data_IF_718476282064
#
_entry.id   IF_718476282064
#
_cell.length_a   1.000
_cell.length_b   1.000
_cell.length_c   1.000
_cell.angle_alpha   90.00
_cell.angle_beta   90.00
_cell.angle_gamma   90.00
#
_symmetry.space_group_name_H-M   'P 1'
#
loop_
_entity.id
_entity.type
_entity.pdbx_description
1 polymer ?
#
# COMPACT_ATOMS: atom_id res chain seq x y z
N UNK A 1 7.26 -58.63 37.69
CA UNK A 1 8.43 -57.00 38.10
C UNK A 1 8.89 -56.44 36.69
N UNK A 2 9.00 -55.18 36.34
CA UNK A 2 9.28 -54.38 35.09
C UNK A 2 8.24 -54.20 34.02
N UNK A 3 7.44 -53.62 33.72
CA UNK A 3 7.12 -53.08 32.63
C UNK A 3 8.07 -51.95 31.94
N UNK A 4 8.38 -52.44 30.99
CA UNK A 4 9.13 -51.21 30.18
C UNK A 4 8.23 -50.78 28.78
N UNK A 5 8.29 -49.45 29.18
CA UNK A 5 7.55 -48.44 28.29
C UNK A 5 8.72 -47.33 27.69
N UNK A 6 8.47 -48.08 26.06
CA UNK A 6 9.24 -47.25 25.39
C UNK A 6 8.22 -45.95 24.97
N UNK A 7 8.94 -45.06 25.25
CA UNK A 7 8.43 -43.55 24.85
C UNK A 7 9.26 -43.07 23.41
N UNK A 8 8.19 -43.48 22.15
CA UNK A 8 8.79 -42.23 21.10
C UNK A 8 8.78 -41.32 21.45
N UNK A 9 9.66 -40.68 21.40
CA UNK A 9 9.97 -38.76 21.15
C UNK A 9 9.69 -38.54 19.63
N UNK A 10 8.30 -38.75 19.40
CA UNK A 10 8.04 -37.66 18.58
C UNK A 10 8.24 -36.28 18.23
N UNK A 11 9.64 -35.94 17.87
CA UNK A 11 10.03 -34.71 16.75
C UNK A 11 9.02 -34.13 15.88
N UNK A 12 8.19 -33.45 15.80
CA UNK A 12 7.50 -32.76 15.50
C UNK A 12 8.19 -31.29 14.62
N UNK A 13 9.18 -31.49 14.03
CA UNK A 13 9.87 -31.03 12.80
C UNK A 13 8.84 -30.04 11.99
N UNK A 14 8.73 -28.57 12.86
CA UNK A 14 8.18 -28.14 11.82
C UNK A 14 9.00 -27.62 10.37
N UNK A 15 8.07 -27.86 9.40
CA UNK A 15 9.12 -28.25 8.13
C UNK A 15 9.01 -26.97 8.07
N UNK A 16 10.47 -25.95 7.98
CA UNK A 16 11.16 -25.28 7.23
C UNK A 16 10.66 -24.93 5.69
N UNK A 17 10.18 -24.39 4.86
CA UNK A 17 9.51 -24.42 3.66
C UNK A 17 11.39 -24.20 3.07
N UNK A 18 11.48 -25.32 2.27
CA UNK A 18 12.83 -25.24 1.77
C UNK A 18 13.07 -24.35 0.38
N UNK A 19 12.72 -23.46 0.91
CA UNK A 19 12.88 -21.78 0.31
C UNK A 19 12.56 -20.51 0.57
N UNK A 20 12.96 -20.35 2.02
CA UNK A 20 12.84 -19.01 2.75
C UNK A 20 14.45 -18.13 2.49
N UNK A 21 14.24 -16.64 1.91
CA UNK A 21 15.06 -16.22 1.38
C UNK A 21 15.45 -15.22 2.56
N UNK A 22 16.12 -15.25 3.56
CA UNK A 22 16.68 -13.99 3.96
C UNK A 22 16.88 -12.85 3.82
N UNK A 23 16.01 -11.74 3.90
CA UNK A 23 15.84 -10.69 3.03
C UNK A 23 16.78 -9.19 4.19
N UNK A 24 16.75 -9.84 5.28
CA UNK A 24 17.15 -8.89 6.24
C UNK A 24 17.60 -9.56 7.69
N UNK A 25 18.89 -9.59 8.03
CA UNK A 25 19.42 -10.08 9.18
C UNK A 25 20.15 -8.97 9.94
N UNK A 26 20.10 -8.59 10.78
CA UNK A 26 20.94 -7.25 11.74
C UNK A 26 20.60 -7.43 13.34
N UNK A 27 21.18 -7.37 14.26
CA UNK A 27 21.05 -7.49 15.52
C UNK A 27 19.74 -7.94 15.92
N UNK A 28 19.70 -9.43 15.62
CA UNK A 28 18.73 -10.09 16.28
C UNK A 28 17.65 -10.08 15.44
N UNK A 29 17.10 -9.21 14.92
CA UNK A 29 15.83 -9.01 13.67
C UNK A 29 15.86 -9.18 12.54
N UNK A 30 15.22 -10.67 12.08
CA UNK A 30 15.54 -11.05 11.15
C UNK A 30 14.44 -11.28 10.26
N UNK A 31 14.09 -10.84 8.58
CA UNK A 31 13.21 -11.18 8.00
C UNK A 31 13.69 -12.44 6.90
N UNK A 32 12.60 -13.30 6.94
CA UNK A 32 12.55 -14.09 5.86
C UNK A 32 11.27 -14.27 4.81
N UNK A 33 11.77 -14.44 3.78
CA UNK A 33 10.40 -14.26 2.92
C UNK A 33 10.58 -15.74 1.91
N UNK A 34 9.47 -16.61 2.10
CA UNK A 34 9.60 -17.56 1.31
C UNK A 34 8.70 -17.70 0.22
N UNK A 35 8.83 -18.36 -0.94
CA UNK A 35 7.60 -18.15 -1.69
C UNK A 35 6.77 -19.96 -1.55
N UNK A 36 5.93 -19.78 -1.81
CA UNK A 36 5.23 -21.26 -2.44
C UNK A 36 3.86 -21.62 -2.64
N UNK A 37 3.61 -22.56 -3.19
CA UNK A 37 2.44 -22.85 -4.21
C UNK A 37 1.80 -23.14 -3.66
N UNK A 38 0.55 -22.80 -3.51
CA UNK A 38 -1.16 -23.66 -2.99
C UNK A 38 -1.91 -23.53 -4.28
N UNK A 39 -2.35 -24.37 -3.94
CA UNK A 39 -4.19 -24.60 -5.32
C UNK A 39 -5.10 -23.64 -4.44
N UNK A 40 -5.83 -23.14 -5.50
CA UNK A 40 -6.82 -22.35 -4.81
C UNK A 40 -7.95 -23.15 -5.23
N UNK A 41 -8.67 -23.45 -4.02
CA UNK A 41 -9.53 -24.24 -3.51
C UNK A 41 -10.89 -24.22 -4.43
N UNK A 42 -11.33 -22.82 -5.12
CA UNK A 42 -12.65 -23.03 -5.52
C UNK A 42 -12.64 -23.09 -7.04
N UNK A 43 -10.90 -22.42 -7.39
CA UNK A 43 -10.64 -22.54 -9.10
C UNK A 43 -9.82 -23.83 -9.72
N UNK A 44 -9.03 -24.88 -8.19
CA UNK A 44 -7.70 -25.82 -9.12
C UNK A 44 -7.13 -25.25 -9.14
N UNK A 45 -6.56 -24.03 -9.67
CA UNK A 45 -5.55 -23.02 -9.93
C UNK A 45 -4.37 -23.05 -9.10
N UNK A 46 -3.31 -23.34 -9.39
CA UNK A 46 -1.86 -23.23 -8.47
C UNK A 46 -1.88 -21.67 -8.86
N UNK A 47 -1.49 -20.78 -7.15
CA UNK A 47 -1.20 -19.78 -6.75
C UNK A 47 0.05 -19.81 -6.15
N UNK A 48 0.52 -19.00 -7.29
CA UNK A 48 1.92 -18.92 -6.09
C UNK A 48 1.71 -17.60 -5.04
N UNK A 49 2.51 -18.40 -3.24
CA UNK A 49 2.28 -17.53 -2.27
C UNK A 49 3.40 -16.75 -1.84
N UNK A 50 3.50 -15.74 -1.25
CA UNK A 50 4.60 -15.67 -0.44
C UNK A 50 4.56 -15.09 0.83
N UNK A 51 5.28 -15.91 1.96
CA UNK A 51 4.89 -15.78 2.91
C UNK A 51 6.14 -14.96 3.85
N UNK A 52 6.37 -14.11 4.78
CA UNK A 52 7.18 -13.03 5.08
C UNK A 52 7.27 -13.38 6.62
N UNK A 53 8.49 -13.82 7.39
CA UNK A 53 8.22 -14.36 8.95
C UNK A 53 9.37 -13.37 9.07
N UNK A 54 9.02 -12.16 10.45
CA UNK A 54 9.85 -11.00 11.20
C UNK A 54 9.92 -11.92 12.42
N UNK A 55 11.15 -11.95 13.01
CA UNK A 55 11.80 -12.24 14.13
C UNK A 55 12.58 -11.28 14.94
N UNK A 56 12.08 -11.19 16.01
CA UNK A 56 13.58 -10.46 17.09
C UNK A 56 13.61 -11.32 18.06
N UNK A 57 15.25 -11.86 18.41
CA UNK A 57 15.99 -12.53 18.89
C UNK A 57 15.49 -14.18 18.98
N UNK A 58 14.92 -14.63 17.73
CA UNK A 58 14.38 -15.53 17.82
C UNK A 58 12.55 -15.69 18.11
N UNK A 59 11.97 -14.82 17.82
CA UNK A 59 10.60 -14.84 18.73
C UNK A 59 9.97 -13.98 17.67
N UNK A 60 8.81 -14.33 17.17
CA UNK A 60 8.35 -14.40 15.64
C UNK A 60 6.92 -12.70 16.24
N UNK A 61 7.54 -11.67 15.34
CA UNK A 61 6.56 -10.94 15.78
C UNK A 61 4.85 -10.91 15.00
N UNK A 62 4.61 -11.92 16.11
CA UNK A 62 2.74 -12.30 15.83
C UNK A 62 2.54 -12.84 16.89
N UNK A 63 1.96 -11.95 17.86
CA UNK A 63 0.90 -11.93 19.02
C UNK A 63 -0.06 -10.74 19.46
N UNK A 64 -0.66 -10.97 20.71
CA UNK A 64 -1.00 -9.88 21.39
C UNK A 64 0.21 -8.69 21.88
N UNK A 65 1.03 -9.16 22.16
CA UNK A 65 2.19 -8.15 22.39
C UNK A 65 2.88 -7.45 21.56
N UNK A 66 2.36 -7.67 20.60
CA UNK A 66 3.21 -7.16 19.01
C UNK A 66 1.90 -5.78 19.43
N UNK A 67 0.64 -6.09 19.97
CA UNK A 67 -0.24 -4.87 20.07
C UNK A 67 0.07 -3.77 21.15
N UNK A 68 1.10 -4.21 21.70
CA UNK A 68 1.12 -3.18 22.77
C UNK A 68 2.51 -2.43 22.39
N UNK A 69 3.55 -3.20 21.31
CA UNK A 69 4.45 -2.91 20.57
C UNK A 69 4.01 -1.55 19.60
N UNK A 70 2.94 -1.88 18.82
CA UNK A 70 2.32 -0.55 17.95
C UNK A 70 1.62 -0.13 18.65
N UNK A 71 1.09 0.18 19.94
CA UNK A 71 0.28 1.65 20.42
C UNK A 71 0.96 1.49 22.14
N UNK A 72 2.60 1.76 22.31
CA UNK A 72 3.26 1.96 23.33
C UNK A 72 2.18 1.93 24.36
N UNK A 73 1.44 3.37 24.72
CA UNK A 73 0.68 4.13 25.10
C UNK A 73 -0.35 3.74 26.17
N UNK A 74 -0.89 2.16 25.26
CA UNK A 74 -1.80 1.48 25.99
C UNK A 74 -3.02 1.94 25.79
N UNK A 75 -4.04 2.81 25.36
CA UNK A 75 -4.59 4.12 25.54
C UNK A 75 -5.89 3.64 24.67
N UNK A 76 -5.19 3.11 23.02
CA UNK A 76 -5.68 2.57 22.51
C UNK A 76 -6.73 0.66 22.53
N UNK A 77 -7.94 0.52 21.83
CA UNK A 77 -8.44 -0.69 22.14
C UNK A 77 -7.42 -2.11 21.35
N UNK A 78 -6.88 -1.43 20.19
CA UNK A 78 -5.94 -1.95 19.29
C UNK A 78 -4.58 -2.42 19.96
N UNK A 79 -4.28 -1.87 21.26
CA UNK A 79 -3.24 -2.52 22.23
C UNK A 79 -3.40 -3.83 22.33
N UNK A 80 -4.61 -4.36 22.57
CA UNK A 80 -5.06 -5.69 23.08
C UNK A 80 -5.26 -6.56 22.41
N UNK A 81 -4.80 -5.70 20.66
CA UNK A 81 -5.34 -6.92 19.29
C UNK A 81 -4.57 -7.89 19.36
N UNK A 82 -4.23 -8.92 18.51
CA UNK A 82 -3.67 -9.96 17.98
C UNK A 82 -2.85 -9.45 16.65
N UNK A 83 -1.89 -9.09 16.47
CA UNK A 83 -1.00 -8.53 15.21
C UNK A 83 -0.58 -9.50 14.74
N UNK A 84 -0.05 -9.71 13.33
CA UNK A 84 1.11 -10.51 12.85
C UNK A 84 1.42 -9.46 12.14
N UNK A 85 2.83 -9.47 12.06
CA UNK A 85 3.82 -9.03 10.64
C UNK A 85 3.72 -9.85 9.55
N UNK A 86 3.42 -9.04 8.51
CA UNK A 86 3.05 -9.76 7.02
C UNK A 86 4.23 -9.15 6.22
N UNK A 87 3.93 -8.84 5.21
CA UNK A 87 5.38 -8.35 4.16
C UNK A 87 5.74 -7.03 4.92
N UNK A 88 7.57 -7.11 4.66
CA UNK A 88 8.03 -6.55 5.08
C UNK A 88 9.20 -5.86 3.72
N UNK A 89 9.52 -4.80 3.66
CA UNK A 89 10.49 -4.38 2.99
C UNK A 89 12.15 -3.77 4.14
N UNK A 90 13.49 -4.39 3.83
CA UNK A 90 14.50 -3.61 4.31
C UNK A 90 14.96 -2.20 3.84
N UNK A 91 15.43 -1.31 4.35
CA UNK A 91 15.56 -0.24 4.17
C UNK A 91 17.29 -0.34 4.15
N UNK A 92 17.79 0.71 3.34
CA UNK A 92 19.09 1.06 2.81
C UNK A 92 19.77 1.48 4.50
N UNK A 93 18.75 1.84 5.52
CA UNK A 93 19.35 2.51 6.51
C UNK A 93 18.70 1.36 8.14
N UNK A 94 19.54 0.26 8.61
CA UNK A 94 19.70 -0.45 9.34
C UNK A 94 17.96 -0.53 9.55
N UNK A 95 17.30 -0.72 9.35
CA UNK A 95 15.98 -0.78 9.28
C UNK A 95 15.11 -1.57 8.53
N UNK A 96 13.52 -1.71 8.63
CA UNK A 96 12.73 -2.73 8.11
C UNK A 96 11.07 -1.80 8.33
N UNK A 97 10.54 -1.82 6.83
CA UNK A 97 9.47 -1.20 7.11
C UNK A 97 8.53 -2.63 6.96
N UNK A 98 7.69 -2.47 7.87
CA UNK A 98 6.72 -3.76 8.03
C UNK A 98 5.30 -3.63 7.87
N UNK A 99 3.82 -4.19 7.73
CA UNK A 99 2.93 -4.23 7.59
C UNK A 99 2.34 -5.27 8.87
N UNK A 100 1.36 -4.78 9.84
CA UNK A 100 1.04 -5.37 10.99
C UNK A 100 -0.37 -6.15 10.73
N UNK A 101 -0.88 -7.22 10.30
CA UNK A 101 -2.36 -7.14 10.12
C UNK A 101 -3.09 -7.96 11.44
N UNK A 102 -4.04 -7.70 11.62
CA UNK A 102 -5.20 -8.39 12.78
C UNK A 102 -6.55 -8.18 11.90
N UNK A 103 -7.15 -9.18 12.30
CA UNK A 103 -8.55 -9.69 12.36
C UNK A 103 -9.30 -8.63 13.04
N UNK A 104 -9.54 -8.38 13.99
CA UNK A 104 -9.99 -7.51 15.31
C UNK A 104 -9.37 -5.58 14.68
N UNK A 105 -8.41 -5.36 14.24
CA UNK A 105 -7.92 -3.91 14.44
C UNK A 105 -7.44 -3.87 12.96
N UNK A 106 -7.69 -2.74 12.85
CA UNK A 106 -6.70 -1.83 11.38
C UNK A 106 -5.53 -2.56 10.98
N UNK A 107 -5.08 -2.89 9.75
CA UNK A 107 -3.67 -2.92 9.40
C UNK A 107 -2.79 -1.75 9.75
N UNK A 108 -1.91 -1.96 10.25
CA UNK A 108 -0.88 -0.88 10.62
C UNK A 108 1.15 -0.88 9.37
N UNK A 109 1.23 -0.15 9.27
CA UNK A 109 2.40 -0.16 8.98
C UNK A 109 3.32 0.88 9.83
N UNK A 110 5.16 -0.16 9.85
CA UNK A 110 5.74 0.32 11.17
C UNK A 110 7.19 0.07 10.46
N UNK A 111 7.80 1.12 10.78
CA UNK A 111 9.70 0.89 11.02
C UNK A 111 10.09 0.20 12.32
N UNK A 112 10.75 -1.21 11.86
CA UNK A 112 11.40 -1.66 12.79
C UNK A 112 12.63 -1.58 12.58
N UNK A 113 13.42 -0.88 13.88
CA UNK A 113 14.90 -0.98 14.04
C UNK A 113 15.40 -1.65 15.81
N UNK A 114 16.17 -2.00 15.49
CA UNK A 114 17.40 -2.22 16.96
C UNK A 114 18.11 -0.78 16.89
N UNK A 115 18.37 -0.78 18.34
CA UNK A 115 18.95 0.36 18.87
C UNK A 115 18.92 0.10 20.61
N UNK A 116 20.24 -0.54 20.96
CA UNK A 116 21.06 -0.51 22.04
C UNK A 116 20.26 -2.11 22.59
N UNK A 117 20.64 -2.83 21.47
CA UNK A 117 20.04 -4.18 21.87
C UNK A 117 17.93 -4.12 22.47
N UNK A 118 17.80 -3.13 22.02
CA UNK A 118 15.71 -3.38 21.87
C UNK A 118 14.91 -3.03 20.74
N UNK A 119 14.15 -3.73 20.19
CA UNK A 119 13.55 -3.58 19.21
C UNK A 119 12.80 -2.09 18.82
N UNK A 120 13.30 -1.31 18.54
CA UNK A 120 12.15 0.13 18.07
C UNK A 120 10.95 -0.17 17.09
N UNK A 121 9.99 -0.15 17.73
CA UNK A 121 8.60 0.04 16.69
C UNK A 121 8.23 1.44 16.25
N UNK A 122 8.23 1.97 15.39
CA UNK A 122 7.80 3.22 15.05
C UNK A 122 7.06 3.18 13.89
N UNK A 123 5.57 3.18 14.25
CA UNK A 123 4.52 3.35 14.20
C UNK A 123 4.07 4.90 12.28
N UNK A 124 3.73 4.37 11.40
CA UNK A 124 4.05 5.36 10.22
C UNK A 124 2.63 5.87 10.79
N UNK A 125 2.17 7.13 10.28
CA UNK A 125 1.31 7.98 9.91
C UNK A 125 1.22 8.32 8.68
N UNK A 126 0.36 7.20 7.83
CA UNK A 126 0.31 7.68 6.20
C UNK A 126 -0.98 8.80 6.05
N UNK A 127 -1.82 9.06 6.96
CA UNK A 127 -2.69 10.36 6.62
C UNK A 127 -2.41 11.41 7.65
N UNK A 128 -2.59 12.67 7.41
CA UNK A 128 -3.02 13.50 8.46
C UNK A 128 -4.42 13.77 8.96
N UNK A 129 -5.66 13.03 8.24
CA UNK A 129 -6.55 13.00 8.02
C UNK A 129 -6.85 11.15 8.44
N UNK A 130 -7.40 10.96 10.04
CA UNK A 130 -7.34 9.92 10.72
C UNK A 130 -8.10 8.90 9.49
N UNK A 131 -9.34 9.50 9.31
CA UNK A 131 -10.12 8.68 8.54
C UNK A 131 -9.37 7.65 7.01
N UNK A 132 -8.69 8.55 6.63
CA UNK A 132 -7.58 8.10 5.61
C UNK A 132 -6.62 7.54 5.61
N UNK A 133 -6.38 7.34 7.12
CA UNK A 133 -5.25 6.41 7.46
C UNK A 133 -5.31 4.64 7.18
N UNK A 134 -6.10 4.58 6.80
CA UNK A 134 -6.06 3.12 6.74
C UNK A 134 -5.62 2.42 5.36
N UNK A 135 -5.04 1.32 5.60
CA UNK A 135 -4.38 0.33 4.82
C UNK A 135 -5.27 -1.07 4.41
N UNK A 136 -5.62 -1.12 2.47
CA UNK A 136 -6.27 -2.25 2.53
C UNK A 136 -5.28 -3.50 1.72
N UNK A 137 -4.46 -3.17 1.40
CA UNK A 137 -3.22 -3.57 0.80
C UNK A 137 -1.74 -3.74 1.53
N UNK A 138 -1.05 -4.80 1.80
CA UNK A 138 0.26 -4.74 2.39
C UNK A 138 1.16 -4.99 1.44
N UNK A 139 1.32 -4.14 0.24
CA UNK A 139 2.07 -4.23 -0.41
C UNK A 139 3.16 -2.67 -0.90
N UNK A 140 4.45 -3.03 -0.92
CA UNK A 140 5.00 -2.04 -1.01
C UNK A 140 5.77 -1.88 -2.70
N UNK A 141 5.57 -0.48 -2.90
CA UNK A 141 5.67 -0.50 -4.63
C UNK A 141 6.74 0.64 -5.02
N UNK A 142 7.20 0.31 -5.99
CA UNK A 142 7.96 1.19 -6.01
C UNK A 142 8.08 2.87 -6.15
N UNK A 143 9.21 3.63 -5.53
CA UNK A 143 9.06 4.88 -5.54
C UNK A 143 9.46 6.21 -6.78
N UNK A 144 10.15 5.10 -7.33
CA UNK A 144 10.73 5.46 -8.53
C UNK A 144 12.08 6.48 -8.20
N UNK A 145 12.25 6.81 -7.20
CA UNK A 145 13.73 7.11 -5.74
C UNK A 145 14.05 6.66 -5.15
N UNK A 146 15.62 6.53 -5.26
CA UNK A 146 16.16 5.79 -4.38
C UNK A 146 15.94 6.34 -2.88
N UNK A 147 16.05 5.95 -1.81
CA UNK A 147 15.85 6.05 -0.58
C UNK A 147 14.73 6.40 0.08
N UNK A 148 13.39 5.72 -1.04
CA UNK A 148 12.49 5.89 -0.90
C UNK A 148 11.11 4.97 -1.63
N UNK A 149 9.92 4.71 -0.99
CA UNK A 149 9.46 2.86 -0.69
C UNK A 149 7.77 3.82 -0.85
N UNK A 150 7.00 3.57 -2.15
CA UNK A 150 5.69 4.05 -2.45
C UNK A 150 4.53 3.08 -1.51
N UNK A 151 3.66 3.66 -1.16
CA UNK A 151 2.14 2.47 -0.62
C UNK A 151 1.02 3.28 -1.06
N UNK A 152 -0.25 2.41 -0.99
CA UNK A 152 -1.35 2.79 -1.00
C UNK A 152 -2.03 3.05 0.74
N UNK A 153 -2.77 3.99 0.76
CA UNK A 153 -3.87 3.90 1.48
C UNK A 153 -5.51 3.34 0.72
N UNK A 154 -6.80 3.30 1.77
CA UNK A 154 -7.72 2.62 1.47
C UNK A 154 -8.45 2.93 0.39
N UNK A 155 -7.89 4.64 -0.05
CA UNK A 155 -8.78 5.49 -0.59
C UNK A 155 -8.07 5.95 -1.84
N UNK A 156 -7.01 4.73 -2.59
CA UNK A 156 -6.18 5.09 -4.07
C UNK A 156 -5.31 6.07 -3.67
N UNK A 157 -4.99 6.40 -2.37
CA UNK A 157 -3.76 7.66 -2.38
C UNK A 157 -2.27 7.08 -2.45
N UNK A 158 -1.67 7.80 -3.01
CA UNK A 158 -0.40 7.37 -3.43
C UNK A 158 0.25 8.23 -2.03
N UNK A 159 1.38 7.27 -1.13
CA UNK A 159 1.87 7.77 0.12
C UNK A 159 3.47 7.45 -0.46
N UNK A 160 4.48 8.49 -0.32
CA UNK A 160 5.86 8.19 -0.40
C UNK A 160 6.31 8.30 0.80
N UNK A 161 7.46 7.33 1.74
CA UNK A 161 7.79 6.87 2.37
C UNK A 161 9.18 6.86 2.12
N UNK A 162 9.88 8.49 2.85
CA UNK A 162 11.78 8.53 2.50
C UNK A 162 11.95 7.69 4.15
N UNK A 163 12.91 7.23 3.59
CA UNK A 163 13.67 5.81 4.49
C UNK A 163 14.14 6.97 5.63
N UNK A 164 15.62 7.85 4.95
CA UNK A 164 16.28 8.80 5.83
C UNK A 164 16.20 10.08 5.47
N UNK A 165 15.78 11.47 6.84
CA UNK A 165 15.06 10.61 7.85
C UNK A 165 13.68 9.96 7.44
N UNK A 166 13.08 9.33 8.67
CA UNK A 166 12.20 8.25 8.47
C UNK A 166 10.59 9.16 8.43
N UNK A 167 10.11 9.46 7.03
CA UNK A 167 8.91 10.27 6.86
C UNK A 167 7.95 9.81 5.75
N UNK A 168 6.79 9.81 6.18
CA UNK A 168 5.57 10.04 5.12
C UNK A 168 5.09 11.12 4.66
N UNK A 169 4.91 11.04 3.46
CA UNK A 169 4.30 11.79 2.78
C UNK A 169 3.23 11.62 2.25
N UNK A 170 1.61 12.24 2.21
CA UNK A 170 0.75 11.59 0.85
C UNK A 170 0.68 12.65 0.21
N UNK A 171 0.71 12.08 -0.93
CA UNK A 171 0.52 13.00 -2.23
C UNK A 171 -1.09 12.91 -2.50
N UNK A 172 -1.76 12.57 -2.08
CA UNK A 172 -3.41 12.42 -2.61
C UNK A 172 -3.80 11.48 -3.27
N UNK A 173 -5.08 11.60 -4.01
CA UNK A 173 -5.38 10.47 -4.78
C UNK A 173 -4.59 10.50 -6.07
N UNK A 174 -4.05 8.96 -6.55
CA UNK A 174 -3.79 8.86 -8.26
C UNK A 174 -2.52 7.90 -8.27
N UNK A 175 -2.54 7.01 -8.77
CA UNK A 175 -1.13 6.29 -9.38
C UNK A 175 0.32 7.29 -10.02
N UNK A 176 1.10 6.43 -8.99
CA UNK A 176 2.44 7.49 -9.57
C UNK A 176 3.15 6.80 -10.90
N UNK A 177 2.96 8.46 -11.84
CA UNK A 177 3.78 8.14 -13.14
C UNK A 177 5.07 8.28 -13.03
N UNK A 178 5.53 9.39 -12.54
CA UNK A 178 7.22 9.65 -12.65
C UNK A 178 7.68 10.51 -10.98
N UNK A 179 8.63 10.68 -10.64
CA UNK A 179 9.15 11.83 -9.94
C UNK A 179 10.59 12.26 -10.92
N UNK A 180 10.07 13.81 -11.33
CA UNK A 180 11.43 14.49 -11.73
C UNK A 180 11.43 15.62 -11.14
N UNK A 181 12.63 16.51 -11.03
CA UNK A 181 12.90 17.71 -10.37
C UNK A 181 12.15 17.73 -8.71
N UNK A 182 12.19 17.03 -8.29
CA UNK A 182 11.76 17.32 -6.91
C UNK A 182 9.59 17.29 -6.74
N UNK A 183 8.97 16.35 -8.61
CA UNK A 183 7.51 16.52 -8.28
C UNK A 183 7.55 15.47 -8.42
N UNK A 184 6.11 14.85 -8.11
CA UNK A 184 5.93 13.78 -8.49
C UNK A 184 4.42 13.95 -9.17
N UNK A 185 4.87 12.88 -10.53
CA UNK A 185 3.40 13.34 -11.54
C UNK A 185 2.53 11.95 -10.87
N UNK A 186 1.31 12.08 -10.85
CA UNK A 186 -0.25 11.21 -10.90
C UNK A 186 -0.73 11.88 -11.64
N UNK A 187 -1.41 9.42 -12.14
CA UNK A 187 -2.56 9.78 -12.96
C UNK A 187 -3.38 9.86 -12.14
N UNK A 188 -5.18 10.17 -11.98
CA UNK A 188 -6.13 9.85 -11.74
C UNK A 188 -7.08 8.79 -12.97
N UNK A 189 -7.18 7.62 -13.09
CA UNK A 189 -7.59 6.65 -13.97
C UNK A 189 -9.15 7.13 -13.66
N UNK A 190 -9.87 7.26 -14.71
CA UNK A 190 -11.15 6.92 -14.78
C UNK A 190 -11.88 6.02 -13.70
N UNK A 191 -13.02 6.36 -13.19
CA UNK A 191 -13.34 5.66 -11.81
C UNK A 191 -14.93 5.95 -11.33
N UNK A 192 -15.01 5.08 -10.76
CA UNK A 192 -16.52 5.85 -9.85
C UNK A 192 -16.54 6.06 -8.27
N UNK A 193 -16.45 6.83 -7.71
CA UNK A 193 -16.84 7.50 -6.21
C UNK A 193 -17.87 7.31 -6.05
N UNK A 194 -18.30 6.57 -5.15
CA UNK A 194 -19.13 6.42 -3.79
C UNK A 194 -19.01 8.17 -3.17
N UNK A 195 -20.14 8.43 -3.17
CA UNK A 195 -20.40 10.31 -3.05
C UNK A 195 -21.68 9.42 -2.22
N UNK A 196 -21.25 9.64 -0.29
CA UNK A 196 -22.52 9.33 0.42
C UNK A 196 -23.75 10.81 0.29
N UNK A 197 -24.95 10.42 0.12
CA UNK A 197 -26.22 10.68 -0.20
C UNK A 197 -26.63 10.63 1.29
N UNK A 198 -26.58 9.72 2.33
CA UNK A 198 -26.91 9.95 3.20
C UNK A 198 -26.27 9.67 4.09
N UNK A 199 -25.83 9.95 5.47
CA UNK A 199 -25.12 9.46 6.52
C UNK A 199 -25.29 8.10 6.99
N UNK A 200 -24.49 7.47 7.57
CA UNK A 200 -24.67 6.37 8.59
C UNK A 200 -25.94 6.62 9.76
N UNK A 201 -26.78 6.29 9.91
CA UNK A 201 -27.70 7.14 11.24
C UNK A 201 -27.81 6.00 12.60
N UNK A 202 -27.95 6.35 13.63
CA UNK A 202 -28.08 5.09 14.67
C UNK A 202 -29.03 5.21 14.95
N UNK A 203 -30.42 4.53 14.94
CA UNK A 203 -31.84 4.79 15.14
C UNK A 203 -31.98 3.40 16.36
N UNK A 204 -32.97 4.06 17.25
CA UNK A 204 -33.46 2.32 18.48
C UNK A 204 -34.50 2.16 17.09
N UNK A 205 -34.65 1.06 17.21
CA UNK A 205 -36.03 0.02 17.07
C UNK A 205 -37.46 -0.01 17.76
N UNK A 206 -38.18 -0.34 17.57
CA UNK A 206 -39.75 -0.43 18.47
C UNK A 206 -39.47 -0.96 20.01
N UNK A 207 -38.07 -1.66 19.84
CA UNK A 207 -38.01 -2.35 21.08
C UNK A 207 -37.09 -1.64 22.03
N UNK A 208 -36.29 -0.93 21.58
CA UNK A 208 -35.59 0.28 22.31
C UNK A 208 -34.06 -0.10 22.28
N UNK A 209 -33.78 -1.42 21.39
CA UNK A 209 -32.40 -1.49 20.45
C UNK A 209 -31.96 -0.36 19.82
N UNK A 210 -30.55 -0.55 20.05
CA UNK A 210 -30.15 0.93 19.04
C UNK A 210 -29.39 -0.45 17.58
N UNK A 211 -30.04 0.14 16.76
CA UNK A 211 -29.49 -0.21 15.09
C UNK A 211 -28.83 0.52 14.39
N UNK A 212 -28.09 0.25 13.37
CA UNK A 212 -27.37 1.05 12.66
C UNK A 212 -27.70 1.27 11.17
N UNK A 213 -28.38 2.40 11.03
CA UNK A 213 -28.34 2.27 9.27
C UNK A 213 -27.34 2.60 8.27
N UNK A 214 -26.78 1.72 7.73
CA UNK A 214 -25.84 2.30 6.73
C UNK A 214 -26.35 3.38 6.02
N UNK A 215 -24.90 4.13 5.30
CA UNK A 215 -25.19 5.13 4.77
C UNK A 215 -25.50 4.73 3.22
N UNK A 216 -26.63 5.52 2.45
CA UNK A 216 -26.68 5.48 1.26
C UNK A 216 -25.68 6.61 0.33
N UNK A 217 -24.68 5.11 -0.33
CA UNK A 217 -24.07 5.95 -1.41
C UNK A 217 -24.62 5.88 -2.85
N UNK A 218 -24.13 6.67 -3.64
CA UNK A 218 -24.30 6.88 -5.30
C UNK A 218 -22.77 6.67 -5.88
N UNK A 219 -22.84 6.23 -6.47
CA UNK A 219 -21.07 6.10 -7.38
C UNK A 219 -21.43 7.29 -8.38
N UNK A 220 -20.80 8.15 -8.80
CA UNK A 220 -20.48 9.03 -9.69
C UNK A 220 -19.35 8.94 -10.33
N UNK A 221 -19.59 8.66 -11.60
CA UNK A 221 -18.29 8.70 -12.54
C UNK A 221 -17.34 9.74 -12.16
N UNK A 222 -15.64 9.35 -12.37
CA UNK A 222 -14.72 10.02 -11.92
C UNK A 222 -13.86 10.52 -13.06
N UNK A 223 -13.49 11.41 -14.25
CA UNK A 223 -13.17 11.98 -15.06
C UNK A 223 -11.86 11.45 -14.67
N UNK A 224 -11.06 11.28 -15.57
CA UNK A 224 -9.65 11.25 -15.67
C UNK A 224 -8.67 12.40 -15.25
N UNK A 225 -7.86 12.42 -14.61
CA UNK A 225 -7.30 14.27 -14.33
C UNK A 225 -5.24 13.19 -14.28
N UNK A 226 -4.68 14.42 -14.48
CA UNK A 226 -3.35 14.12 -13.92
C UNK A 226 -3.38 15.44 -12.58
N UNK A 227 -1.85 15.19 -12.19
CA UNK A 227 -1.57 16.51 -11.42
C UNK A 227 -0.18 16.20 -10.85
N UNK A 228 0.40 17.38 -10.63
CA UNK A 228 1.73 17.63 -10.18
C UNK A 228 1.94 17.62 -8.93
N UNK A 229 2.80 17.30 -7.95
CA UNK A 229 2.76 17.32 -6.89
C UNK A 229 4.19 17.64 -6.40
N UNK A 230 4.61 18.66 -5.04
CA UNK A 230 5.32 18.97 -4.64
C UNK A 230 5.62 17.57 -3.49
N UNK A 231 7.34 17.12 -4.09
CA UNK A 231 8.20 16.34 -3.19
C UNK A 231 8.66 16.93 -1.66
N UNK A 232 8.48 17.93 -1.25
CA UNK A 232 8.94 18.33 -0.30
C UNK A 232 7.84 18.74 0.87
N UNK A 233 6.98 18.95 0.33
CA UNK A 233 5.63 18.92 1.09
C UNK A 233 3.94 18.17 1.12
N UNK A 234 4.18 17.52 -0.42
CA UNK A 234 3.00 17.23 -0.48
C UNK A 234 1.92 17.89 -1.53
N UNK A 235 2.33 19.29 -1.34
CA UNK A 235 1.35 20.40 -1.96
C UNK A 235 1.34 20.08 -3.22
N UNK A 236 -0.11 20.21 -4.03
CA UNK A 236 -0.36 20.29 -5.54
C UNK A 236 0.12 21.26 -6.49
N UNK A 237 0.68 21.46 -7.25
CA UNK A 237 1.21 22.73 -7.69
C UNK A 237 0.05 22.68 -9.34
N UNK A 238 -0.31 22.01 -9.90
CA UNK A 238 -0.85 21.84 -11.07
C UNK A 238 -1.86 20.61 -11.03
N UNK A 239 -3.40 20.96 -11.73
CA UNK A 239 -3.75 19.84 -12.21
C UNK A 239 -4.61 19.77 -13.91
N UNK A 240 -4.47 19.18 -14.40
CA UNK A 240 -5.31 19.13 -15.48
C UNK A 240 -6.45 17.60 -15.82
N UNK A 241 -7.73 18.76 -15.46
CA UNK A 241 -8.87 17.93 -15.26
C UNK A 241 -9.25 17.74 -17.00
N UNK A 242 -10.07 16.46 -17.15
CA UNK A 242 -10.64 16.59 -18.43
C UNK A 242 -11.91 16.36 -18.15
N UNK A 243 -13.00 16.99 -18.76
CA UNK A 243 -14.88 16.97 -18.32
C UNK A 243 -15.34 15.80 -20.06
N UNK A 244 -14.23 14.93 -20.64
CA UNK A 244 -14.85 14.41 -21.46
C UNK A 244 -14.32 12.84 -20.67
N UNK A 245 -15.60 12.18 -20.02
CA UNK A 245 -15.61 11.06 -19.41
C UNK A 245 -15.28 9.49 -20.66
N UNK A 246 -15.39 9.79 -21.67
CA UNK A 246 -14.49 8.79 -22.83
C UNK A 246 -13.27 9.11 -23.01
N UNK A 247 -12.71 9.89 -22.05
CA UNK A 247 -11.13 9.32 -21.89
C UNK A 247 -10.95 8.71 -21.24
N UNK A 248 -9.80 8.17 -21.12
CA UNK A 248 -8.70 7.16 -21.02
C UNK A 248 -7.19 6.83 -20.90
N UNK A 249 -6.51 6.54 -19.25
CA UNK A 249 -5.55 6.57 -19.81
C UNK A 249 -5.53 4.84 -20.86
N UNK A 250 -3.97 4.96 -21.65
CA UNK A 250 -3.55 4.23 -22.21
C UNK A 250 -3.43 3.03 -20.80
N UNK A 251 -2.93 1.73 -21.40
CA UNK A 251 -2.55 0.41 -20.43
C UNK A 251 -1.31 1.09 -19.60
N UNK A 252 -1.45 1.54 -18.69
CA UNK A 252 -0.05 1.96 -17.56
C UNK A 252 0.35 0.67 -16.67
N UNK A 253 1.10 0.05 -16.84
CA UNK A 253 2.14 -0.47 -15.81
C UNK A 253 2.36 0.31 -14.80
N UNK A 254 1.21 0.65 -13.64
CA UNK A 254 1.66 1.62 -12.44
C UNK A 254 3.24 0.97 -11.45
N UNK A 255 2.62 0.00 -11.43
CA UNK A 255 3.72 -0.93 -10.43
C UNK A 255 4.70 -2.15 -11.25
N UNK A 256 5.79 -2.18 -10.67
CA UNK A 256 6.98 -3.11 -11.36
C UNK A 256 6.13 -4.97 -11.08
N UNK A 257 6.05 -5.22 -11.96
CA UNK A 257 5.33 -6.25 -11.84
C UNK A 257 6.74 -7.38 -11.08
N UNK A 258 5.60 -8.09 -10.05
CA UNK A 258 6.05 -9.15 -9.25
C UNK A 258 6.16 -10.84 -9.91
N UNK A 259 6.60 -11.76 -9.11
CA UNK A 259 6.43 -12.90 -9.72
C UNK A 259 4.91 -13.53 -9.17
N UNK A 260 4.23 -12.89 -8.51
CA UNK A 260 2.64 -13.29 -8.34
C UNK A 260 1.63 -12.37 -8.93
N UNK A 261 2.12 -11.17 -10.09
CA UNK A 261 1.32 -10.33 -11.01
C UNK A 261 0.64 -11.42 -11.83
N UNK A 262 -0.47 -11.35 -12.11
CA UNK A 262 -1.12 -12.08 -12.93
C UNK A 262 -0.69 -11.54 -14.72
N UNK A 263 -0.62 -12.58 -15.37
CA UNK A 263 -0.04 -12.21 -16.84
C UNK A 263 -1.55 -12.00 -17.13
N UNK A 264 -1.49 -9.98 -17.81
CA UNK A 264 -2.83 -9.12 -17.47
C UNK A 264 -1.84 -9.39 -19.36
N UNK A 265 -3.41 -8.92 -20.01
CA UNK A 265 -3.33 -8.30 -21.83
C UNK A 265 -1.41 -7.53 -21.19
N UNK A 266 -0.88 -7.49 -22.23
CA UNK A 266 0.47 -7.04 -22.51
C UNK A 266 0.11 -5.31 -22.37
N UNK A 267 0.62 -4.52 -21.76
CA UNK A 267 0.71 -3.12 -21.13
C UNK A 267 0.80 -2.33 -22.12
N UNK A 268 0.22 -1.20 -22.96
CA UNK A 268 0.54 0.12 -24.24
C UNK A 268 1.61 0.42 -23.52
N UNK A 269 1.95 0.60 -21.86
CA UNK A 269 2.81 1.77 -21.66
C UNK A 269 3.84 0.45 -20.53
N UNK A 270 5.06 0.06 -20.98
CA UNK A 270 5.54 -1.14 -19.44
C UNK A 270 5.83 -0.01 -17.88
N UNK A 271 6.42 -0.28 -17.07
CA UNK A 271 6.77 0.21 -16.04
C UNK A 271 7.96 0.92 -16.05
N UNK A 272 9.22 1.10 -16.98
CA UNK A 272 10.34 1.54 -17.09
C UNK A 272 10.14 2.53 -18.05
N UNK A 273 9.04 2.18 -18.71
CA UNK A 273 8.45 3.24 -19.93
C UNK A 273 7.82 4.28 -19.82
N UNK A 274 7.24 4.35 -18.03
CA UNK A 274 6.43 5.38 -17.66
C UNK A 274 7.10 6.94 -17.88
N UNK A 275 8.08 6.65 -16.76
CA UNK A 275 8.85 8.22 -16.63
C UNK A 275 8.65 8.65 -18.25
N UNK A 276 9.49 8.04 -19.52
CA UNK A 276 9.63 8.63 -20.79
C UNK A 276 8.09 8.87 -21.04
N UNK A 277 7.05 8.08 -21.39
CA UNK A 277 5.79 8.25 -21.58
C UNK A 277 4.92 9.73 -20.78
N UNK A 278 5.69 9.72 -19.65
CA UNK A 278 4.99 10.95 -18.91
C UNK A 278 5.65 12.28 -19.77
N UNK A 279 7.03 12.46 -19.55
CA UNK A 279 7.68 13.31 -19.86
C UNK A 279 7.35 13.42 -21.60
N UNK A 280 6.69 12.75 -22.40
CA UNK A 280 6.41 13.11 -23.57
C UNK A 280 5.19 13.63 -23.58
N UNK A 281 4.49 12.69 -22.47
CA UNK A 281 2.81 13.64 -22.69
C UNK A 281 2.18 14.55 -21.82
N UNK A 282 2.79 14.37 -20.61
CA UNK A 282 2.34 15.89 -19.71
C UNK A 282 3.81 17.31 -19.96
N UNK A 283 3.41 18.77 -19.82
CA UNK A 283 4.29 19.36 -19.69
C UNK A 283 3.68 20.34 -18.89
N UNK A 284 4.44 20.47 -17.26
CA UNK A 284 4.74 21.30 -16.31
C UNK A 284 5.26 22.60 -16.54
N UNK A 285 4.55 23.93 -16.65
CA UNK A 285 5.18 25.08 -16.67
C UNK A 285 5.20 25.54 -15.38
N UNK A 286 6.34 25.94 -14.48
CA UNK A 286 6.10 27.02 -13.72
C UNK A 286 6.75 28.52 -13.59
N UNK A 287 5.96 28.81 -13.47
CA UNK A 287 6.50 30.99 -14.03
C UNK A 287 7.33 31.08 -12.94
N UNK A 288 8.71 31.87 -13.03
CA UNK A 288 8.79 32.62 -11.83
C UNK A 288 8.13 33.50 -11.07
N UNK A 289 6.79 33.80 -11.57
CA UNK A 289 5.50 34.80 -10.88
C UNK A 289 4.73 33.90 -11.29
N UNK A 290 3.53 33.40 -10.33
CA UNK A 290 2.65 32.71 -10.62
C UNK A 290 2.36 31.61 -10.33
N UNK A 291 1.07 30.67 -11.00
CA UNK A 291 0.47 29.11 -10.57
C UNK A 291 1.17 28.52 -11.45
N UNK A 292 1.88 27.24 -11.36
CA UNK A 292 2.34 26.21 -12.19
C UNK A 292 0.78 25.66 -12.52
N UNK A 293 1.06 25.41 -14.22
CA UNK A 293 0.16 25.03 -14.53
C UNK A 293 0.47 23.22 -15.60
N UNK A 294 0.14 22.47 -15.33
CA UNK A 294 -0.26 20.83 -15.90
C UNK A 294 -0.69 21.02 -17.97
N UNK A 295 -0.45 20.78 -18.43
CA UNK A 295 -1.02 21.14 -19.89
C UNK A 295 -0.50 19.02 -20.76
N UNK A 296 -1.27 18.95 -21.23
CA UNK A 296 -0.83 17.61 -22.22
C UNK A 296 0.33 18.74 -23.86
N UNK A 297 1.18 18.16 -23.82
CA UNK A 297 2.32 18.11 -24.84
C UNK A 297 1.51 18.29 -26.22
N UNK A 298 1.75 19.52 -27.04
CA UNK A 298 1.39 19.46 -28.19
C UNK A 298 1.37 18.41 -29.38
N UNK A 299 0.09 17.81 -29.92
CA UNK A 299 -0.14 16.90 -30.52
C UNK A 299 -0.02 15.67 -30.08
N UNK A 300 0.07 15.71 -28.73
CA UNK A 300 -0.58 14.29 -27.70
C UNK A 300 -1.83 13.79 -27.84
N UNK A 301 -2.84 12.85 -28.30
CA UNK A 301 -4.00 12.65 -27.83
C UNK A 301 -3.80 11.48 -27.15
N UNK A 302 -4.81 11.54 -25.88
CA UNK A 302 -5.52 10.35 -24.96
C UNK A 302 -6.15 9.89 -26.02
N UNK A 303 -5.97 8.01 -25.51
CA UNK A 303 -7.22 7.20 -25.68
C UNK A 303 -8.51 7.08 -25.60
N UNK A 304 -9.03 6.47 -26.24
CA UNK A 304 -10.96 7.04 -26.04
C UNK A 304 -11.41 5.46 -25.75
N UNK A 305 -12.53 5.54 -25.06
CA UNK A 305 -13.19 4.31 -24.42
C UNK A 305 -14.10 3.80 -26.48
N UNK A 306 -13.68 2.78 -26.79
CA UNK A 306 -14.28 2.12 -27.22
C UNK A 306 -15.97 1.95 -27.74
N UNK A 307 -16.51 2.95 -28.79
CA UNK A 307 -18.22 3.13 -29.16
C UNK A 307 -18.51 4.36 -27.75
N UNK A 308 -17.89 5.30 -27.44
CA UNK A 308 -18.03 6.47 -26.45
C UNK A 308 -18.24 7.78 -27.22
N UNK A 309 -19.34 8.26 -27.56
CA UNK A 309 -19.51 9.30 -27.90
C UNK A 309 -19.25 10.57 -26.84
N UNK A 310 -18.16 11.72 -27.31
CA UNK A 310 -18.73 12.71 -26.57
C UNK A 310 -19.85 13.15 -26.13
N UNK A 311 -20.30 13.72 -24.54
CA UNK A 311 -21.31 13.92 -24.22
C UNK A 311 -20.95 15.52 -24.60
#
# INVERSE_FOLDING_TARGET
MARRRSLAFLLSMLAVPAGAVVVYDNHGLVVEAATGSRSDWNTGQRQTTRATTITYQGKPLCGKDVGALLYPDGQSIEARAFFCASTAKALETDAVLAYFTSSSANTVLAQLRVVNNALRVQRLVLSAKPDRDRISTTRFEDARLPGWTRVQTSWNETVMIRHAPLAALNLGPGKLLDVADGVAYLALPPGRDAVEIEPTKRVKDADGYLQIVPAITKFVDTPMAFRAVRMSDGRELARLDFKDVCLRLPAIQFDRPDAQSKSTAAPDVAFDDVPAWRASTLQLTQPAQGRATLRLQPGVTLPRKPGCAPG
#
